data_IF_865343900920
#
_entry.id   IF_865343900920
#
_cell.length_a   1.000
_cell.length_b   1.000
_cell.length_c   1.000
_cell.angle_alpha   90.00
_cell.angle_beta   90.00
_cell.angle_gamma   90.00
#
_symmetry.space_group_name_H-M   'P 1'
#
loop_
_entity.id
_entity.type
_entity.pdbx_description
1 polymer ?
2 non-polymer ?
3 non-polymer ?
4 water ?
#
# COMPACT_ATOMS: atom_id res chain seq x y z
N UNK A 17 20.12 12.67 19.59
CA UNK A 17 19.54 11.71 18.60
C UNK A 17 18.22 12.24 18.03
N UNK A 18 18.27 12.82 16.81
CA UNK A 18 17.08 13.36 16.14
C UNK A 18 16.12 12.26 15.66
N UNK A 19 14.84 12.62 15.51
CA UNK A 19 13.80 11.67 15.10
C UNK A 19 12.92 12.17 13.95
N UNK A 20 12.25 11.23 13.29
CA UNK A 20 11.31 11.54 12.20
C UNK A 20 9.90 11.14 12.62
N UNK A 21 8.96 12.09 12.52
CA UNK A 21 7.56 11.83 12.80
C UNK A 21 6.82 11.51 11.50
N UNK A 22 6.37 10.27 11.36
CA UNK A 22 5.65 9.83 10.17
C UNK A 22 4.15 9.82 10.44
N UNK A 23 3.39 10.51 9.58
CA UNK A 23 1.95 10.67 9.77
C UNK A 23 1.17 10.16 8.56
N UNK A 24 0.22 9.27 8.83
CA UNK A 24 -0.72 8.79 7.82
C UNK A 24 -2.16 9.06 8.25
N UNK A 25 -2.78 10.06 7.62
CA UNK A 25 -4.15 10.44 7.95
C UNK A 25 -5.15 9.80 7.01
N UNK A 26 -5.94 8.86 7.55
CA UNK A 26 -7.04 8.28 6.83
C UNK A 26 -8.31 9.11 7.02
N UNK A 27 -9.39 8.66 6.40
CA UNK A 27 -10.68 9.34 6.52
C UNK A 27 -11.29 9.19 7.92
N UNK A 28 -10.91 8.13 8.62
CA UNK A 28 -11.48 7.81 9.94
C UNK A 28 -10.45 7.66 11.06
N UNK A 29 -9.16 7.74 10.71
CA UNK A 29 -8.08 7.59 11.70
C UNK A 29 -6.80 8.37 11.37
N UNK A 30 -5.89 8.43 12.33
CA UNK A 30 -4.55 8.99 12.12
C UNK A 30 -3.51 8.03 12.69
N UNK A 31 -2.74 7.40 11.79
CA UNK A 31 -1.66 6.49 12.19
C UNK A 31 -0.33 7.24 12.19
N UNK A 32 0.44 7.05 13.26
CA UNK A 32 1.73 7.73 13.37
C UNK A 32 2.85 6.82 13.89
N UNK A 33 4.08 7.15 13.50
CA UNK A 33 5.27 6.45 13.98
C UNK A 33 6.42 7.43 14.19
N UNK A 34 7.22 7.17 15.21
CA UNK A 34 8.41 7.98 15.48
C UNK A 34 9.66 7.11 15.31
N UNK A 35 10.41 7.38 14.25
CA UNK A 35 11.61 6.60 13.93
C UNK A 35 12.88 7.35 14.25
N UNK A 36 13.85 6.64 14.82
CA UNK A 36 15.15 7.21 15.15
C UNK A 36 15.99 7.35 13.88
N UNK A 37 16.41 8.58 13.59
CA UNK A 37 17.17 8.90 12.37
C UNK A 37 18.42 8.02 12.22
N UNK A 38 19.10 7.78 13.34
CA UNK A 38 20.37 7.04 13.34
C UNK A 38 20.24 5.59 12.83
N UNK A 39 19.20 4.88 13.28
CA UNK A 39 19.06 3.46 13.01
C UNK A 39 17.78 3.07 12.23
N UNK A 40 16.93 4.06 11.98
CA UNK A 40 15.62 3.86 11.33
C UNK A 40 14.71 2.90 12.12
N UNK A 41 14.91 2.86 13.44
CA UNK A 41 14.14 2.00 14.32
C UNK A 41 12.91 2.71 14.89
N UNK A 42 11.82 1.97 15.05
CA UNK A 42 10.58 2.50 15.62
C UNK A 42 10.73 2.68 17.12
N UNK A 43 10.59 3.93 17.58
CA UNK A 43 10.67 4.25 19.00
C UNK A 43 9.27 4.33 19.62
N UNK A 44 8.31 4.82 18.83
CA UNK A 44 6.94 4.99 19.29
C UNK A 44 5.98 4.87 18.11
N UNK A 45 4.84 4.23 18.34
CA UNK A 45 3.79 4.08 17.33
C UNK A 45 2.41 4.11 17.97
N UNK A 46 1.45 4.69 17.26
CA UNK A 46 0.08 4.78 17.77
C UNK A 46 -0.95 5.10 16.71
N UNK A 47 -2.23 5.02 17.12
CA UNK A 47 -3.36 5.29 16.22
C UNK A 47 -4.44 6.10 16.94
N UNK A 48 -4.85 7.21 16.33
CA UNK A 48 -5.98 8.01 16.82
C UNK A 48 -7.22 7.65 16.01
N UNK A 49 -8.03 6.74 16.54
CA UNK A 49 -9.17 6.17 15.82
C UNK A 49 -10.48 6.89 16.13
N UNK A 50 -11.48 6.69 15.28
CA UNK A 50 -12.79 7.33 15.42
C UNK A 50 -12.73 8.82 15.16
N UNK A 51 -12.04 9.20 14.08
CA UNK A 51 -11.80 10.60 13.76
C UNK A 51 -13.04 11.31 13.20
N UNK A 52 -13.22 12.56 13.61
CA UNK A 52 -14.36 13.41 13.23
C UNK A 52 -15.72 12.97 13.82
N UNK A 53 -15.74 11.82 14.49
CA UNK A 53 -16.96 11.29 15.11
C UNK A 53 -17.25 11.98 16.45
N UNK A 54 -18.32 11.54 17.11
CA UNK A 54 -18.70 12.06 18.43
C UNK A 54 -17.75 11.60 19.54
N UNK A 55 -17.05 10.50 19.28
CA UNK A 55 -16.06 9.96 20.22
C UNK A 55 -14.75 9.59 19.52
N UNK A 56 -13.67 10.24 19.92
CA UNK A 56 -12.34 9.99 19.35
C UNK A 56 -11.33 9.65 20.45
N UNK A 57 -10.60 8.56 20.24
CA UNK A 57 -9.62 8.08 21.23
C UNK A 57 -8.23 7.90 20.62
N UNK A 58 -7.20 7.94 21.46
CA UNK A 58 -5.82 7.86 21.06
C UNK A 58 -5.08 6.74 21.79
N UNK A 59 -4.69 5.70 21.07
CA UNK A 59 -3.93 4.57 21.62
C UNK A 59 -2.50 4.60 21.10
N UNK A 60 -1.54 4.39 22.00
CA UNK A 60 -0.13 4.40 21.66
C UNK A 60 0.53 3.09 22.09
N UNK A 61 0.99 2.31 21.12
CA UNK A 61 1.58 0.98 21.34
C UNK A 61 0.59 -0.02 21.95
N UNK A 62 -0.70 0.30 21.86
CA UNK A 62 -1.75 -0.46 22.53
C UNK A 62 -1.71 -0.27 24.04
N UNK A 63 -1.41 0.96 24.46
CA UNK A 63 -1.20 1.31 25.87
C UNK A 63 -2.45 1.93 26.49
N UNK A 64 -3.59 1.28 26.28
CA UNK A 64 -4.90 1.73 26.78
C UNK A 64 -5.38 3.05 26.13
N UNK A 65 -6.50 2.98 25.38
CA UNK A 65 -7.08 4.12 24.67
C UNK A 65 -7.47 5.28 25.59
N UNK A 66 -7.04 6.49 25.23
CA UNK A 66 -7.39 7.70 25.95
C UNK A 66 -8.24 8.61 25.08
N UNK A 67 -9.48 8.84 25.49
CA UNK A 67 -10.46 9.59 24.70
C UNK A 67 -10.25 11.10 24.73
N UNK A 68 -10.76 11.78 23.71
CA UNK A 68 -10.76 13.24 23.63
C UNK A 68 -12.18 13.77 23.45
N UNK A 69 -13.08 12.89 23.02
CA UNK A 69 -14.52 13.17 22.81
C UNK A 69 -14.81 14.28 21.80
N UNK A 70 -15.35 13.87 20.65
CA UNK A 70 -15.70 14.78 19.54
C UNK A 70 -14.54 15.67 19.09
N UNK A 71 -13.42 15.03 18.72
CA UNK A 71 -12.21 15.75 18.35
C UNK A 71 -11.95 15.72 16.85
N UNK A 72 -11.34 16.79 16.35
CA UNK A 72 -10.98 16.92 14.93
C UNK A 72 -9.52 16.55 14.66
N UNK A 73 -9.09 16.70 13.41
CA UNK A 73 -7.73 16.36 12.99
C UNK A 73 -6.66 17.19 13.69
N UNK A 74 -6.92 18.48 13.90
CA UNK A 74 -5.98 19.38 14.56
C UNK A 74 -5.83 19.07 16.06
N UNK A 75 -6.94 18.72 16.70
CA UNK A 75 -6.96 18.39 18.12
C UNK A 75 -6.29 17.04 18.41
N UNK A 76 -6.47 16.09 17.50
CA UNK A 76 -5.87 14.76 17.62
C UNK A 76 -4.35 14.80 17.45
N UNK A 77 -3.89 15.60 16.48
CA UNK A 77 -2.46 15.81 16.25
C UNK A 77 -1.81 16.58 17.40
N UNK A 78 -2.60 17.42 18.07
CA UNK A 78 -2.15 18.15 19.24
C UNK A 78 -2.02 17.24 20.46
N UNK A 79 -2.86 16.20 20.52
CA UNK A 79 -2.81 15.19 21.57
C UNK A 79 -1.57 14.30 21.42
N UNK A 80 -1.26 13.94 20.18
CA UNK A 80 -0.05 13.17 19.85
C UNK A 80 1.21 13.99 20.13
N UNK A 81 1.13 15.30 19.86
CA UNK A 81 2.22 16.23 20.15
C UNK A 81 2.43 16.43 21.64
N UNK A 82 1.34 16.34 22.41
CA UNK A 82 1.39 16.44 23.87
C UNK A 82 2.02 15.18 24.46
N UNK A 83 1.69 14.02 23.88
CA UNK A 83 2.29 12.75 24.27
C UNK A 83 3.73 12.62 23.76
N UNK A 84 4.02 13.35 22.68
CA UNK A 84 5.37 13.50 22.15
C UNK A 84 6.20 14.34 23.13
N UNK A 85 5.55 15.29 23.80
CA UNK A 85 6.19 16.18 24.75
C UNK A 85 6.42 15.51 26.11
N UNK A 86 5.47 14.67 26.51
CA UNK A 86 5.53 13.94 27.77
C UNK A 86 6.72 12.98 27.84
N UNK A 87 7.22 12.59 26.66
CA UNK A 87 8.36 11.69 26.56
C UNK A 87 9.63 12.41 26.09
N UNK A 88 9.57 13.75 26.14
CA UNK A 88 10.72 14.64 25.89
C UNK A 88 11.36 14.53 24.50
N UNK A 89 10.57 14.19 23.50
CA UNK A 89 11.09 14.06 22.13
C UNK A 89 10.52 15.08 21.13
N UNK A 90 9.77 16.07 21.65
CA UNK A 90 9.20 17.14 20.83
C UNK A 90 10.30 17.99 20.19
N UNK A 91 11.29 18.37 20.99
CA UNK A 91 12.41 19.19 20.51
C UNK A 91 13.42 18.35 19.71
N UNK A 92 13.18 17.04 19.65
CA UNK A 92 14.04 16.11 18.92
C UNK A 92 13.52 15.80 17.51
N UNK A 93 12.29 16.24 17.23
CA UNK A 93 11.66 16.05 15.91
C UNK A 93 12.34 16.93 14.86
N UNK A 94 13.14 16.31 14.00
CA UNK A 94 13.87 17.02 12.96
C UNK A 94 13.09 17.07 11.64
N UNK A 95 12.31 16.02 11.37
CA UNK A 95 11.57 15.90 10.12
C UNK A 95 10.19 15.30 10.34
N UNK A 96 9.22 15.71 9.52
CA UNK A 96 7.88 15.13 9.54
C UNK A 96 7.50 14.60 8.15
N UNK A 97 7.25 13.30 8.07
CA UNK A 97 6.86 12.65 6.82
C UNK A 97 5.36 12.45 6.71
N UNK A 98 4.79 12.88 5.59
CA UNK A 98 3.36 12.73 5.33
C UNK A 98 3.10 11.73 4.22
N UNK A 99 2.33 10.70 4.53
CA UNK A 99 1.87 9.75 3.53
C UNK A 99 0.69 10.36 2.79
N UNK A 100 0.86 10.52 1.47
CA UNK A 100 -0.19 11.07 0.61
C UNK A 100 -0.70 9.97 -0.32
N UNK A 101 -2.01 9.82 -0.36
CA UNK A 101 -2.65 8.75 -1.14
C UNK A 101 -2.45 8.90 -2.65
N UNK A 102 -2.79 10.07 -3.19
CA UNK A 102 -2.77 10.27 -4.63
C UNK A 102 -1.97 11.51 -5.03
N UNK A 103 -1.00 11.31 -5.93
CA UNK A 103 -0.14 12.39 -6.40
C UNK A 103 -0.36 12.81 -7.84
N UNK A 104 -1.36 12.19 -8.48
CA UNK A 104 -1.69 12.48 -9.88
C UNK A 104 -0.51 12.30 -10.81
N UNK A 105 -0.38 13.21 -11.77
CA UNK A 105 0.75 13.22 -12.70
C UNK A 105 1.84 14.20 -12.26
N UNK A 106 1.51 15.03 -11.27
CA UNK A 106 2.38 16.13 -10.85
C UNK A 106 3.58 15.69 -10.01
N UNK A 107 3.45 14.57 -9.30
CA UNK A 107 4.50 14.11 -8.39
C UNK A 107 5.12 12.78 -8.80
N UNK A 108 6.41 12.82 -9.11
CA UNK A 108 7.16 11.65 -9.54
C UNK A 108 8.10 11.15 -8.45
N UNK A 109 8.31 11.99 -7.45
CA UNK A 109 9.18 11.67 -6.31
C UNK A 109 8.70 12.39 -5.05
N UNK A 110 9.25 12.03 -3.90
CA UNK A 110 8.94 12.69 -2.64
C UNK A 110 9.56 14.08 -2.61
N UNK A 111 8.83 15.04 -2.03
CA UNK A 111 9.25 16.45 -2.02
C UNK A 111 9.14 17.09 -0.64
N UNK A 112 9.85 18.21 -0.48
CA UNK A 112 9.71 19.04 0.72
C UNK A 112 8.45 19.88 0.57
N UNK A 113 7.56 19.80 1.56
CA UNK A 113 6.28 20.49 1.53
C UNK A 113 6.44 22.01 1.61
N UNK A 114 5.95 22.68 0.57
CA UNK A 114 5.88 24.14 0.53
C UNK A 114 4.45 24.53 0.17
N UNK A 115 4.18 25.83 0.08
CA UNK A 115 2.88 26.33 -0.36
C UNK A 115 2.52 25.83 -1.75
N UNK A 116 3.51 25.75 -2.63
CA UNK A 116 3.34 25.22 -3.98
C UNK A 116 2.84 23.78 -3.99
N UNK A 117 3.48 22.94 -3.18
CA UNK A 117 3.15 21.52 -3.10
C UNK A 117 1.70 21.32 -2.62
N UNK A 118 1.33 22.02 -1.55
CA UNK A 118 -0.03 21.96 -1.01
C UNK A 118 -1.07 22.25 -2.09
N UNK A 119 -0.85 23.35 -2.82
CA UNK A 119 -1.72 23.74 -3.93
C UNK A 119 -1.85 22.63 -4.97
N UNK A 120 -0.72 22.01 -5.31
CA UNK A 120 -0.69 20.91 -6.26
C UNK A 120 -1.39 19.65 -5.76
N UNK A 121 -1.32 19.41 -4.46
CA UNK A 121 -2.01 18.28 -3.82
C UNK A 121 -3.53 18.48 -3.88
N UNK A 122 -3.97 19.71 -3.62
CA UNK A 122 -5.38 20.07 -3.72
C UNK A 122 -5.89 19.98 -5.17
N UNK A 123 -5.01 20.25 -6.13
CA UNK A 123 -5.31 20.12 -7.55
C UNK A 123 -5.70 18.69 -7.95
N UNK A 124 -4.92 17.72 -7.47
CA UNK A 124 -5.12 16.30 -7.81
C UNK A 124 -6.00 15.56 -6.80
N UNK A 125 -6.50 16.29 -5.81
CA UNK A 125 -7.34 15.71 -4.75
C UNK A 125 -8.69 15.14 -5.23
N UNK A 126 -9.29 15.72 -6.30
CA UNK A 126 -10.50 15.11 -6.86
C UNK A 126 -10.34 13.64 -7.27
N UNK A 127 -9.10 13.22 -7.55
CA UNK A 127 -8.81 11.84 -7.96
C UNK A 127 -8.95 10.84 -6.82
N UNK A 128 -8.83 11.33 -5.58
CA UNK A 128 -9.06 10.52 -4.39
C UNK A 128 -9.68 11.37 -3.27
N UNK A 129 -10.99 11.70 -3.40
CA UNK A 129 -11.66 12.66 -2.52
C UNK A 129 -11.69 12.22 -1.06
N UNK A 130 -11.83 10.92 -0.82
CA UNK A 130 -11.91 10.37 0.54
C UNK A 130 -10.59 10.49 1.30
N UNK A 131 -9.51 10.01 0.69
CA UNK A 131 -8.22 9.90 1.36
C UNK A 131 -7.36 11.16 1.27
N UNK A 132 -7.36 11.81 0.11
CA UNK A 132 -6.43 12.91 -0.17
C UNK A 132 -6.69 14.20 0.60
N UNK A 133 -7.95 14.51 0.85
CA UNK A 133 -8.32 15.70 1.63
C UNK A 133 -7.97 15.52 3.11
N UNK A 134 -8.07 14.28 3.59
CA UNK A 134 -7.67 13.94 4.96
C UNK A 134 -6.17 14.13 5.16
N UNK A 135 -5.39 13.84 4.12
CA UNK A 135 -3.94 14.03 4.12
C UNK A 135 -3.57 15.51 4.27
N UNK A 136 -4.31 16.36 3.58
CA UNK A 136 -4.11 17.82 3.64
C UNK A 136 -4.42 18.39 5.01
N UNK A 137 -5.44 17.82 5.67
CA UNK A 137 -5.80 18.20 7.03
C UNK A 137 -4.67 17.89 8.01
N UNK A 138 -3.98 16.76 7.77
CA UNK A 138 -2.80 16.38 8.54
C UNK A 138 -1.60 17.27 8.27
N UNK A 139 -1.47 17.72 7.01
CA UNK A 139 -0.41 18.66 6.63
C UNK A 139 -0.63 20.03 7.28
N UNK A 140 -1.89 20.48 7.28
CA UNK A 140 -2.26 21.76 7.89
C UNK A 140 -2.03 21.77 9.40
N UNK A 141 -2.32 20.64 10.04
CA UNK A 141 -2.15 20.50 11.50
C UNK A 141 -0.68 20.47 11.90
N UNK A 142 0.13 19.67 11.20
CA UNK A 142 1.56 19.55 11.49
C UNK A 142 2.31 20.84 11.19
N UNK A 143 1.84 21.60 10.20
CA UNK A 143 2.36 22.94 9.92
C UNK A 143 2.12 23.88 11.09
N UNK A 144 0.91 23.83 11.63
CA UNK A 144 0.51 24.68 12.75
C UNK A 144 1.29 24.38 14.03
N UNK A 145 1.55 23.10 14.28
CA UNK A 145 2.17 22.65 15.53
C UNK A 145 3.70 22.52 15.46
N UNK A 146 4.23 22.39 14.25
CA UNK A 146 5.68 22.23 14.05
C UNK A 146 6.20 23.07 12.87
N UNK A 147 6.05 24.42 12.94
CA UNK A 147 6.38 25.25 11.77
C UNK A 147 7.88 25.36 11.48
N UNK A 148 8.72 25.21 12.50
CA UNK A 148 10.17 25.27 12.32
C UNK A 148 10.78 23.90 12.02
N UNK A 149 9.92 22.92 11.76
CA UNK A 149 10.35 21.57 11.38
C UNK A 149 10.11 21.36 9.88
N UNK A 150 11.13 20.87 9.19
CA UNK A 150 11.03 20.50 7.78
C UNK A 150 10.01 19.38 7.60
N UNK A 151 9.12 19.56 6.62
CA UNK A 151 8.07 18.57 6.37
C UNK A 151 8.08 18.05 4.93
N UNK A 152 7.88 16.74 4.80
CA UNK A 152 8.03 16.03 3.52
C UNK A 152 6.76 15.28 3.15
N UNK A 153 6.42 15.30 1.86
CA UNK A 153 5.28 14.54 1.34
C UNK A 153 5.74 13.34 0.52
N UNK A 154 5.30 12.15 0.92
CA UNK A 154 5.60 10.92 0.20
C UNK A 154 4.32 10.36 -0.41
N UNK A 155 4.33 10.18 -1.73
CA UNK A 155 3.11 9.84 -2.48
C UNK A 155 3.04 8.34 -2.80
N UNK A 156 1.84 7.80 -2.64
CA UNK A 156 1.62 6.37 -2.82
C UNK A 156 1.48 5.98 -4.30
N UNK A 157 1.55 6.98 -5.17
CA UNK A 157 1.39 6.79 -6.62
C UNK A 157 2.67 7.08 -7.41
N UNK A 158 3.58 7.85 -6.81
CA UNK A 158 4.72 8.43 -7.53
C UNK A 158 5.65 7.42 -8.20
N UNK A 159 5.86 6.28 -7.55
CA UNK A 159 6.74 5.23 -8.06
C UNK A 159 6.29 4.67 -9.42
N UNK A 160 4.98 4.70 -9.64
CA UNK A 160 4.39 4.14 -10.87
C UNK A 160 4.33 5.16 -12.02
N UNK A 161 4.92 6.32 -11.84
CA UNK A 161 4.91 7.36 -12.87
C UNK A 161 5.85 7.07 -14.03
N UNK A 162 6.73 6.10 -13.86
CA UNK A 162 7.63 5.65 -14.91
C UNK A 162 6.95 4.76 -15.96
N UNK A 163 5.67 4.46 -15.72
CA UNK A 163 4.87 3.67 -16.68
C UNK A 163 4.70 4.39 -18.01
N UNK A 164 4.83 3.64 -19.10
CA UNK A 164 4.63 4.16 -20.46
C UNK A 164 3.12 4.25 -20.76
N UNK A 165 2.73 5.11 -21.71
CA UNK A 165 1.32 5.33 -22.06
C UNK A 165 0.53 4.04 -22.32
N UNK A 166 1.15 3.08 -23.01
CA UNK A 166 0.52 1.79 -23.31
C UNK A 166 0.15 1.01 -22.04
N UNK A 167 0.87 1.29 -20.96
CA UNK A 167 0.65 0.61 -19.68
C UNK A 167 -0.37 1.32 -18.78
N UNK A 168 -0.57 2.63 -19.01
CA UNK A 168 -1.47 3.39 -18.16
C UNK A 168 -2.74 3.94 -18.84
N UNK A 169 -2.74 3.96 -20.17
CA UNK A 169 -3.93 4.41 -20.91
C UNK A 169 -5.05 3.36 -20.84
N UNK A 170 -6.26 3.84 -20.61
CA UNK A 170 -7.44 3.01 -20.71
C UNK A 170 -8.01 3.08 -22.12
N UNK A 171 -8.72 2.04 -22.53
CA UNK A 171 -9.35 2.00 -23.84
C UNK A 171 -10.58 2.89 -23.97
N UNK A 172 -10.57 3.99 -23.23
CA UNK A 172 -11.66 4.97 -23.26
C UNK A 172 -11.34 6.09 -24.25
N UNK A 173 -12.35 6.88 -24.65
CA UNK A 173 -12.07 8.05 -25.49
C UNK A 173 -10.94 8.90 -24.92
N UNK A 174 -10.01 9.27 -25.79
CA UNK A 174 -8.81 10.05 -25.41
C UNK A 174 -9.12 11.26 -24.52
N UNK A 175 -10.30 11.84 -24.72
CA UNK A 175 -10.73 13.05 -24.00
C UNK A 175 -10.73 12.89 -22.48
N UNK A 176 -11.14 11.71 -21.99
CA UNK A 176 -11.16 11.44 -20.56
C UNK A 176 -9.77 11.51 -19.92
N UNK A 177 -8.76 11.15 -20.69
CA UNK A 177 -7.37 11.22 -20.24
C UNK A 177 -6.81 12.65 -20.30
N UNK A 178 -7.07 13.34 -21.41
CA UNK A 178 -6.53 14.68 -21.64
C UNK A 178 -7.21 15.75 -20.80
N UNK A 179 -8.54 15.69 -20.73
CA UNK A 179 -9.33 16.70 -20.00
C UNK A 179 -9.46 16.38 -18.50
N UNK A 180 -9.89 15.16 -18.19
CA UNK A 180 -10.22 14.78 -16.81
C UNK A 180 -9.10 14.01 -16.09
N UNK A 181 -8.14 13.50 -16.85
CA UNK A 181 -7.00 12.77 -16.28
C UNK A 181 -7.33 11.36 -15.85
N UNK A 182 -8.16 10.67 -16.64
CA UNK A 182 -8.51 9.27 -16.38
C UNK A 182 -7.46 8.34 -16.98
N UNK A 183 -6.65 7.77 -16.09
CA UNK A 183 -5.58 6.85 -16.46
C UNK A 183 -5.19 5.99 -15.25
N UNK A 184 -4.39 4.95 -15.50
CA UNK A 184 -3.85 4.13 -14.43
C UNK A 184 -2.81 4.92 -13.64
N UNK A 185 -2.97 4.93 -12.33
CA UNK A 185 -1.98 5.55 -11.45
C UNK A 185 -1.27 4.51 -10.60
N UNK A 186 -2.04 3.57 -10.04
CA UNK A 186 -1.49 2.50 -9.23
C UNK A 186 -1.11 2.95 -7.84
N UNK A 187 -1.17 2.04 -6.88
CA UNK A 187 -0.92 2.37 -5.49
C UNK A 187 0.07 1.40 -4.85
N UNK A 188 0.27 1.50 -3.54
CA UNK A 188 1.30 0.77 -2.81
C UNK A 188 2.72 1.09 -3.31
N UNK A 189 2.87 2.25 -3.95
CA UNK A 189 4.12 2.68 -4.58
C UNK A 189 5.32 2.70 -3.65
N UNK A 190 5.10 3.22 -2.44
CA UNK A 190 6.14 3.29 -1.41
C UNK A 190 6.62 1.89 -1.02
N UNK A 191 5.67 0.97 -0.84
CA UNK A 191 5.98 -0.42 -0.52
C UNK A 191 6.70 -1.13 -1.67
N UNK A 192 6.18 -0.96 -2.90
CA UNK A 192 6.80 -1.55 -4.08
C UNK A 192 8.22 -1.06 -4.29
N UNK A 193 8.44 0.23 -4.04
CA UNK A 193 9.76 0.84 -4.12
C UNK A 193 10.71 0.29 -3.06
N UNK A 194 10.27 0.25 -1.80
CA UNK A 194 11.07 -0.28 -0.70
C UNK A 194 11.49 -1.73 -0.92
N UNK A 195 10.51 -2.58 -1.25
CA UNK A 195 10.74 -4.01 -1.47
C UNK A 195 11.69 -4.24 -2.64
N UNK A 196 11.56 -3.43 -3.70
CA UNK A 196 12.45 -3.48 -4.85
C UNK A 196 13.91 -3.29 -4.45
N UNK A 197 14.20 -2.21 -3.73
CA UNK A 197 15.57 -1.90 -3.30
C UNK A 197 16.18 -3.06 -2.51
N UNK A 198 15.40 -3.59 -1.57
CA UNK A 198 15.84 -4.71 -0.73
C UNK A 198 16.10 -5.98 -1.54
N UNK A 199 15.32 -6.18 -2.59
CA UNK A 199 15.46 -7.35 -3.45
C UNK A 199 16.78 -7.40 -4.20
N UNK A 200 17.30 -6.24 -4.59
CA UNK A 200 18.58 -6.16 -5.29
C UNK A 200 19.74 -6.60 -4.39
N UNK A 201 19.59 -6.39 -3.09
CA UNK A 201 20.60 -6.84 -2.13
C UNK A 201 20.44 -8.31 -1.78
N UNK A 202 19.21 -8.74 -1.56
CA UNK A 202 18.92 -10.13 -1.17
C UNK A 202 19.18 -11.12 -2.31
N UNK A 203 18.78 -10.76 -3.52
CA UNK A 203 18.94 -11.62 -4.69
C UNK A 203 20.29 -11.40 -5.38
N UNK A 204 21.04 -10.41 -4.91
CA UNK A 204 22.31 -9.98 -5.51
C UNK A 204 22.16 -9.67 -7.00
N UNK A 205 21.34 -8.67 -7.28
CA UNK A 205 21.03 -8.27 -8.65
C UNK A 205 21.55 -6.87 -8.95
N UNK A 206 21.96 -6.67 -10.19
CA UNK A 206 22.28 -5.34 -10.69
C UNK A 206 20.98 -4.64 -11.03
N UNK A 207 20.71 -3.53 -10.33
CA UNK A 207 19.48 -2.75 -10.52
C UNK A 207 19.23 -2.42 -11.99
N UNK A 208 20.25 -1.87 -12.65
CA UNK A 208 20.15 -1.44 -14.05
C UNK A 208 19.90 -2.57 -15.05
N UNK A 209 19.99 -3.82 -14.58
CA UNK A 209 19.73 -4.99 -15.42
C UNK A 209 18.96 -6.07 -14.65
N UNK A 210 17.70 -5.79 -14.35
CA UNK A 210 16.87 -6.68 -13.54
C UNK A 210 15.40 -6.61 -13.91
N UNK A 211 14.67 -7.69 -13.60
CA UNK A 211 13.23 -7.75 -13.78
C UNK A 211 12.56 -8.44 -12.62
N UNK A 212 11.82 -7.67 -11.82
CA UNK A 212 11.16 -8.20 -10.62
C UNK A 212 9.66 -8.09 -10.71
N UNK A 213 8.97 -9.02 -10.04
CA UNK A 213 7.55 -8.90 -9.77
C UNK A 213 7.36 -8.83 -8.26
N UNK A 214 6.74 -7.75 -7.79
CA UNK A 214 6.46 -7.58 -6.37
C UNK A 214 4.97 -7.80 -6.12
N UNK A 215 4.67 -8.72 -5.22
CA UNK A 215 3.29 -9.01 -4.85
C UNK A 215 2.99 -8.51 -3.45
N UNK A 216 2.43 -7.31 -3.36
CA UNK A 216 1.99 -6.76 -2.09
C UNK A 216 0.59 -7.28 -1.76
N UNK A 217 0.54 -8.26 -0.86
CA UNK A 217 -0.72 -8.88 -0.47
C UNK A 217 -1.00 -8.60 1.00
N UNK A 218 -2.12 -7.96 1.27
CA UNK A 218 -2.53 -7.64 2.63
C UNK A 218 -3.84 -6.86 2.68
N UNK A 219 -3.77 -5.68 3.30
CA UNK A 219 -4.91 -4.75 3.36
C UNK A 219 -5.56 -4.58 1.99
N UNK A 220 -4.86 -3.88 1.10
CA UNK A 220 -5.16 -3.89 -0.32
C UNK A 220 -4.14 -4.79 -0.98
N UNK A 221 -4.46 -5.29 -2.17
CA UNK A 221 -3.55 -6.17 -2.88
C UNK A 221 -3.22 -5.59 -4.24
N UNK A 222 -1.92 -5.46 -4.51
CA UNK A 222 -1.47 -4.96 -5.82
C UNK A 222 -0.18 -5.65 -6.27
N UNK A 223 -0.03 -5.76 -7.58
CA UNK A 223 1.17 -6.32 -8.20
C UNK A 223 1.92 -5.21 -8.92
N UNK A 224 3.25 -5.29 -8.92
CA UNK A 224 4.08 -4.34 -9.65
C UNK A 224 5.22 -5.04 -10.38
N UNK A 225 5.39 -4.69 -11.66
CA UNK A 225 6.54 -5.13 -12.44
C UNK A 225 7.62 -4.06 -12.39
N UNK A 226 8.80 -4.45 -11.95
CA UNK A 226 9.92 -3.52 -11.82
C UNK A 226 11.04 -3.92 -12.78
N UNK A 227 11.15 -3.17 -13.88
CA UNK A 227 12.19 -3.40 -14.88
C UNK A 227 13.30 -2.37 -14.70
N UNK A 228 14.51 -2.87 -14.44
CA UNK A 228 15.70 -2.04 -14.27
C UNK A 228 15.54 -0.90 -13.27
N UNK A 229 14.93 -1.20 -12.12
CA UNK A 229 14.70 -0.21 -11.07
C UNK A 229 13.48 0.66 -11.24
N UNK A 230 12.82 0.53 -12.39
CA UNK A 230 11.65 1.36 -12.72
C UNK A 230 10.36 0.54 -12.77
N UNK A 231 9.28 1.12 -12.27
CA UNK A 231 7.95 0.51 -12.34
C UNK A 231 7.43 0.61 -13.76
N UNK A 232 7.11 -0.55 -14.35
CA UNK A 232 6.64 -0.59 -15.74
C UNK A 232 5.18 -1.04 -15.89
N UNK A 233 4.64 -1.66 -14.85
CA UNK A 233 3.24 -2.08 -14.81
C UNK A 233 2.79 -2.34 -13.37
N UNK A 234 1.55 -1.98 -13.07
CA UNK A 234 0.98 -2.21 -11.74
C UNK A 234 -0.52 -2.55 -11.83
N UNK A 235 -0.98 -3.43 -10.93
CA UNK A 235 -2.31 -4.03 -11.06
C UNK A 235 -3.48 -3.11 -10.74
N UNK A 236 -3.31 -2.26 -9.73
CA UNK A 236 -4.31 -1.25 -9.39
C UNK A 236 -4.40 -0.18 -10.47
N UNK A 237 -5.55 0.47 -10.58
CA UNK A 237 -5.77 1.43 -11.66
C UNK A 237 -5.76 2.88 -11.25
N UNK A 238 -6.78 3.61 -11.67
CA UNK A 238 -7.00 4.99 -11.25
C UNK A 238 -7.41 4.99 -9.78
N UNK A 239 -8.24 4.00 -9.42
CA UNK A 239 -8.63 3.76 -8.03
C UNK A 239 -8.06 2.40 -7.59
N UNK A 240 -8.03 2.13 -6.26
CA UNK A 240 -7.57 0.82 -5.79
C UNK A 240 -8.58 -0.32 -6.02
N UNK A 241 -9.59 -0.08 -6.84
CA UNK A 241 -10.60 -1.10 -7.13
C UNK A 241 -10.18 -2.08 -8.23
N UNK A 242 -9.29 -1.64 -9.12
CA UNK A 242 -8.83 -2.48 -10.22
C UNK A 242 -7.74 -3.45 -9.78
N UNK A 243 -7.70 -4.61 -10.43
CA UNK A 243 -6.63 -5.59 -10.22
C UNK A 243 -7.05 -6.79 -9.41
N UNK A 244 -6.26 -7.09 -8.38
CA UNK A 244 -6.48 -8.27 -7.54
C UNK A 244 -7.74 -8.14 -6.70
N UNK A 245 -8.40 -9.28 -6.49
CA UNK A 245 -9.48 -9.37 -5.53
C UNK A 245 -8.85 -9.26 -4.13
N UNK A 246 -9.53 -8.55 -3.23
CA UNK A 246 -8.97 -8.26 -1.91
C UNK A 246 -9.87 -8.75 -0.78
N UNK A 247 -9.68 -8.18 0.41
CA UNK A 247 -10.48 -8.53 1.59
C UNK A 247 -11.95 -8.20 1.39
N UNK A 248 -12.23 -6.94 1.07
CA UNK A 248 -13.60 -6.48 0.83
C UNK A 248 -13.77 -5.88 -0.57
N UNK A 249 -12.67 -5.74 -1.30
CA UNK A 249 -12.69 -5.20 -2.65
C UNK A 249 -12.73 -6.30 -3.71
N UNK A 250 -13.56 -6.08 -4.73
CA UNK A 250 -13.82 -7.07 -5.78
C UNK A 250 -12.63 -7.35 -6.70
N UNK A 251 -11.86 -6.31 -7.00
CA UNK A 251 -10.79 -6.40 -7.99
C UNK A 251 -11.34 -6.28 -9.40
N UNK A 252 -10.66 -6.91 -10.35
CA UNK A 252 -11.09 -6.87 -11.75
C UNK A 252 -12.52 -7.35 -11.91
N UNK A 253 -13.38 -6.47 -12.40
CA UNK A 253 -14.79 -6.80 -12.61
C UNK A 253 -15.31 -6.23 -13.94
N UNK A 254 -15.94 -7.10 -14.72
CA UNK A 254 -16.57 -6.76 -16.00
C UNK A 254 -17.57 -5.63 -15.82
N UNK A 255 -17.37 -4.53 -16.54
CA UNK A 255 -18.28 -3.39 -16.46
C UNK A 255 -19.66 -3.73 -17.02
N UNK A 256 -19.70 -4.57 -18.05
CA UNK A 256 -20.95 -5.05 -18.61
C UNK A 256 -21.78 -5.79 -17.56
N UNK A 257 -21.10 -6.56 -16.72
CA UNK A 257 -21.74 -7.27 -15.61
C UNK A 257 -22.27 -6.31 -14.56
N UNK A 258 -21.51 -5.24 -14.28
CA UNK A 258 -21.93 -4.22 -13.31
C UNK A 258 -23.12 -3.42 -13.82
N UNK A 259 -23.13 -3.15 -15.13
CA UNK A 259 -24.25 -2.47 -15.78
C UNK A 259 -25.49 -3.36 -15.83
N UNK A 260 -25.27 -4.67 -15.88
CA UNK A 260 -26.34 -5.66 -15.91
C UNK A 260 -27.01 -5.80 -14.55
N UNK A 261 -26.21 -5.72 -13.48
CA UNK A 261 -26.71 -5.77 -12.11
C UNK A 261 -27.54 -4.52 -11.79
N UNK A 262 -27.08 -3.38 -12.31
CA UNK A 262 -27.78 -2.10 -12.14
C UNK A 262 -29.20 -2.09 -12.72
N UNK A 263 -29.41 -2.86 -13.78
CA UNK A 263 -30.71 -2.96 -14.44
C UNK A 263 -31.60 -4.01 -13.77
N UNK A 264 -30.99 -5.10 -13.31
CA UNK A 264 -31.74 -6.25 -12.77
C UNK A 264 -32.12 -6.13 -11.30
N UNK A 265 -31.36 -5.34 -10.54
CA UNK A 265 -31.66 -5.11 -9.12
C UNK A 265 -32.15 -3.69 -8.85
N UNK A 266 -31.96 -2.81 -9.83
CA UNK A 266 -32.37 -1.41 -9.72
C UNK A 266 -31.56 -0.65 -8.69
N UNK A 267 -30.24 -0.74 -8.81
CA UNK A 267 -29.31 -0.08 -7.90
C UNK A 267 -28.59 1.08 -8.58
N UNK A 268 -28.23 2.09 -7.79
CA UNK A 268 -27.49 3.25 -8.31
C UNK A 268 -26.01 2.90 -8.49
N UNK A 269 -25.28 3.77 -9.18
CA UNK A 269 -23.83 3.64 -9.34
C UNK A 269 -23.13 3.78 -8.00
N UNK A 270 -23.74 4.54 -7.09
CA UNK A 270 -23.26 4.70 -5.73
C UNK A 270 -23.46 3.42 -4.91
N UNK A 271 -24.59 2.77 -5.13
CA UNK A 271 -24.92 1.51 -4.45
C UNK A 271 -23.93 0.40 -4.79
N UNK A 272 -23.57 0.31 -6.08
CA UNK A 272 -22.63 -0.70 -6.56
C UNK A 272 -21.20 -0.38 -6.12
N UNK A 273 -20.88 0.90 -6.01
CA UNK A 273 -19.57 1.35 -5.53
C UNK A 273 -19.39 0.99 -4.06
N UNK A 274 -20.49 1.02 -3.30
CA UNK A 274 -20.50 0.57 -1.91
C UNK A 274 -20.26 -0.94 -1.83
N UNK A 275 -20.97 -1.68 -2.68
CA UNK A 275 -20.88 -3.14 -2.73
C UNK A 275 -19.47 -3.61 -3.08
N UNK A 276 -18.89 -2.99 -4.10
CA UNK A 276 -17.55 -3.36 -4.61
C UNK A 276 -16.44 -3.09 -3.58
N UNK A 277 -16.59 -2.02 -2.82
CA UNK A 277 -15.56 -1.61 -1.85
C UNK A 277 -15.60 -2.32 -0.50
N UNK A 278 -16.82 -2.53 0.01
CA UNK A 278 -17.00 -2.95 1.41
C UNK A 278 -17.66 -4.32 1.60
N UNK A 279 -18.42 -4.77 0.60
CA UNK A 279 -19.20 -6.01 0.72
C UNK A 279 -18.70 -7.15 -0.20
N UNK A 280 -17.62 -6.90 -0.92
CA UNK A 280 -17.14 -7.82 -1.95
C UNK A 280 -15.87 -8.56 -1.53
N UNK A 281 -15.09 -9.00 -2.52
CA UNK A 281 -13.80 -9.66 -2.28
C UNK A 281 -13.89 -11.01 -1.60
N UNK A 282 -12.98 -11.24 -0.66
CA UNK A 282 -12.98 -12.46 0.14
C UNK A 282 -14.24 -12.56 0.98
N UNK A 283 -14.65 -11.43 1.56
CA UNK A 283 -15.90 -11.34 2.34
C UNK A 283 -17.11 -11.66 1.47
N UNK A 284 -17.09 -11.19 0.22
CA UNK A 284 -18.19 -11.38 -0.70
C UNK A 284 -18.46 -12.83 -1.10
N UNK A 285 -17.41 -13.51 -1.54
CA UNK A 285 -17.53 -14.90 -1.99
C UNK A 285 -17.84 -15.86 -0.84
N UNK A 286 -17.07 -15.77 0.24
CA UNK A 286 -17.22 -16.66 1.38
C UNK A 286 -18.49 -16.38 2.19
N UNK A 287 -18.82 -15.10 2.33
CA UNK A 287 -19.94 -14.67 3.18
C UNK A 287 -19.64 -14.94 4.63
N UNK A 288 -18.37 -14.73 5.02
CA UNK A 288 -17.89 -15.09 6.34
C UNK A 288 -16.96 -14.01 6.91
N UNK A 289 -15.82 -13.80 6.25
CA UNK A 289 -14.80 -12.88 6.74
C UNK A 289 -13.94 -12.28 5.63
N UNK A 290 -13.39 -11.11 5.89
CA UNK A 290 -12.38 -10.50 5.03
C UNK A 290 -10.98 -10.92 5.49
N UNK A 291 -10.90 -11.39 6.73
CA UNK A 291 -9.64 -11.85 7.32
C UNK A 291 -9.28 -13.24 6.80
N UNK A 292 -8.04 -13.40 6.36
CA UNK A 292 -7.57 -14.65 5.76
C UNK A 292 -7.37 -15.76 6.80
N UNK A 293 -6.94 -15.39 8.01
CA UNK A 293 -6.73 -16.36 9.10
C UNK A 293 -8.02 -17.11 9.46
N UNK A 294 -9.15 -16.41 9.37
CA UNK A 294 -10.46 -16.99 9.62
C UNK A 294 -10.85 -17.96 8.50
N UNK A 295 -10.59 -17.54 7.26
CA UNK A 295 -10.93 -18.34 6.08
C UNK A 295 -10.06 -19.59 5.93
N UNK A 296 -8.79 -19.48 6.33
CA UNK A 296 -7.87 -20.62 6.34
C UNK A 296 -8.35 -21.69 7.32
N UNK A 297 -8.79 -21.24 8.50
CA UNK A 297 -9.32 -22.13 9.53
C UNK A 297 -10.66 -22.73 9.12
N UNK A 298 -11.48 -21.92 8.43
CA UNK A 298 -12.79 -22.36 7.96
C UNK A 298 -12.69 -23.48 6.92
N UNK A 299 -11.76 -23.31 5.96
CA UNK A 299 -11.48 -24.33 4.95
C UNK A 299 -10.90 -25.59 5.60
N UNK A 300 -10.02 -25.40 6.59
CA UNK A 300 -9.49 -26.51 7.38
C UNK A 300 -10.62 -27.31 8.05
N UNK A 301 -11.73 -26.63 8.34
CA UNK A 301 -12.91 -27.28 8.93
C UNK A 301 -13.94 -27.69 7.86
N UNK A 302 -13.56 -27.59 6.60
CA UNK A 302 -14.39 -28.05 5.48
C UNK A 302 -15.44 -27.08 4.98
N UNK A 303 -15.14 -25.79 5.07
CA UNK A 303 -16.03 -24.76 4.53
C UNK A 303 -15.71 -24.54 3.05
N UNK A 304 -16.68 -24.85 2.19
CA UNK A 304 -16.49 -24.80 0.74
C UNK A 304 -16.29 -23.37 0.22
N UNK A 305 -17.14 -22.44 0.65
CA UNK A 305 -17.10 -21.05 0.18
C UNK A 305 -15.87 -20.29 0.67
N UNK A 306 -15.27 -20.76 1.76
CA UNK A 306 -14.02 -20.21 2.24
C UNK A 306 -12.86 -20.74 1.40
N UNK A 307 -12.99 -21.97 0.93
CA UNK A 307 -12.00 -22.58 0.04
C UNK A 307 -12.04 -21.89 -1.33
N UNK A 308 -13.24 -21.63 -1.83
CA UNK A 308 -13.43 -20.97 -3.12
C UNK A 308 -12.89 -19.54 -3.10
N UNK A 309 -13.17 -18.81 -2.02
CA UNK A 309 -12.69 -17.45 -1.86
C UNK A 309 -11.15 -17.38 -1.89
N UNK A 310 -10.51 -18.32 -1.20
CA UNK A 310 -9.05 -18.41 -1.18
C UNK A 310 -8.49 -18.87 -2.53
N UNK A 311 -9.10 -19.90 -3.11
CA UNK A 311 -8.69 -20.42 -4.42
C UNK A 311 -8.79 -19.36 -5.53
N UNK A 312 -9.86 -18.56 -5.49
CA UNK A 312 -10.07 -17.46 -6.43
C UNK A 312 -9.04 -16.36 -6.20
N UNK A 313 -8.82 -16.03 -4.93
CA UNK A 313 -7.82 -15.05 -4.51
C UNK A 313 -6.45 -15.43 -5.07
N UNK A 314 -6.06 -16.68 -4.85
CA UNK A 314 -4.81 -17.24 -5.37
C UNK A 314 -4.74 -17.15 -6.90
N UNK A 315 -5.83 -17.53 -7.57
CA UNK A 315 -5.91 -17.56 -9.03
C UNK A 315 -5.64 -16.20 -9.67
N UNK A 316 -6.29 -15.16 -9.14
CA UNK A 316 -6.16 -13.81 -9.69
C UNK A 316 -4.77 -13.20 -9.45
N UNK A 317 -4.14 -13.59 -8.34
CA UNK A 317 -2.75 -13.19 -8.06
C UNK A 317 -1.80 -13.82 -9.07
N UNK A 318 -1.94 -15.12 -9.28
CA UNK A 318 -1.12 -15.85 -10.26
C UNK A 318 -1.30 -15.31 -11.66
N UNK A 319 -2.56 -14.97 -12.00
CA UNK A 319 -2.90 -14.40 -13.31
C UNK A 319 -2.22 -13.06 -13.53
N UNK A 320 -2.16 -12.23 -12.49
CA UNK A 320 -1.53 -10.91 -12.59
C UNK A 320 -0.01 -10.95 -12.47
N UNK A 321 0.52 -11.87 -11.67
CA UNK A 321 1.98 -12.04 -11.57
C UNK A 321 2.55 -12.42 -12.93
N UNK A 322 1.96 -13.43 -13.55
CA UNK A 322 2.36 -13.89 -14.88
C UNK A 322 2.07 -12.82 -15.94
N UNK A 323 0.95 -12.11 -15.75
CA UNK A 323 0.56 -11.02 -16.65
C UNK A 323 1.54 -9.87 -16.66
N UNK A 324 1.95 -9.43 -15.47
CA UNK A 324 2.90 -8.32 -15.31
C UNK A 324 4.30 -8.71 -15.76
N UNK A 325 4.58 -10.02 -15.81
CA UNK A 325 5.87 -10.53 -16.24
C UNK A 325 6.15 -10.20 -17.71
N UNK A 326 5.09 -9.95 -18.47
CA UNK A 326 5.20 -9.58 -19.88
C UNK A 326 5.89 -8.23 -20.10
N UNK A 327 5.79 -7.35 -19.11
CA UNK A 327 6.43 -6.04 -19.18
C UNK A 327 7.91 -6.09 -18.79
N UNK A 328 8.46 -7.29 -18.72
CA UNK A 328 9.88 -7.49 -18.43
C UNK A 328 10.59 -8.20 -19.57
N UNK A 329 11.87 -7.87 -19.76
CA UNK A 329 12.71 -8.55 -20.72
C UNK A 329 13.15 -9.91 -20.19
N UNK A 330 13.28 -9.99 -18.87
CA UNK A 330 13.73 -11.20 -18.17
C UNK A 330 13.18 -11.22 -16.75
N UNK A 331 12.70 -12.39 -16.31
CA UNK A 331 12.16 -12.54 -14.96
C UNK A 331 13.20 -13.12 -14.00
N UNK A 332 13.67 -12.27 -13.09
CA UNK A 332 14.68 -12.67 -12.12
C UNK A 332 14.05 -13.09 -10.79
N UNK A 333 13.09 -12.30 -10.31
CA UNK A 333 12.50 -12.54 -9.00
C UNK A 333 11.01 -12.30 -8.86
N UNK A 334 10.38 -13.10 -8.00
CA UNK A 334 9.03 -12.84 -7.52
C UNK A 334 9.12 -12.65 -6.01
N UNK A 335 8.74 -11.46 -5.54
CA UNK A 335 8.82 -11.13 -4.12
C UNK A 335 7.44 -11.01 -3.51
N UNK A 336 7.23 -11.72 -2.41
CA UNK A 336 5.98 -11.63 -1.65
C UNK A 336 6.17 -10.68 -0.47
N UNK A 337 5.19 -9.79 -0.28
CA UNK A 337 5.24 -8.79 0.78
C UNK A 337 3.85 -8.43 1.29
N UNK A 338 3.79 -7.68 2.39
CA UNK A 338 2.52 -7.29 3.01
C UNK A 338 2.07 -8.28 4.06
N UNK A 339 0.98 -7.96 4.75
CA UNK A 339 0.43 -8.80 5.82
C UNK A 339 0.25 -10.26 5.43
N UNK A 340 -0.40 -10.47 4.28
CA UNK A 340 -0.64 -11.82 3.75
C UNK A 340 0.66 -12.43 3.21
N UNK A 341 1.36 -11.66 2.37
CA UNK A 341 2.56 -12.14 1.69
C UNK A 341 3.72 -12.55 2.59
N UNK A 342 3.76 -11.95 3.78
CA UNK A 342 4.84 -12.21 4.74
C UNK A 342 4.53 -13.36 5.69
N UNK A 343 3.23 -13.63 5.89
CA UNK A 343 2.79 -14.56 6.93
C UNK A 343 2.13 -15.85 6.43
N UNK A 344 1.35 -15.75 5.35
CA UNK A 344 0.59 -16.88 4.85
C UNK A 344 1.45 -17.89 4.09
N UNK A 345 1.78 -18.98 4.76
CA UNK A 345 2.55 -20.08 4.17
C UNK A 345 1.75 -20.75 3.04
N UNK A 346 0.44 -20.88 3.25
CA UNK A 346 -0.46 -21.50 2.29
C UNK A 346 -0.57 -20.69 1.00
N UNK A 347 -0.96 -19.42 1.11
CA UNK A 347 -1.15 -18.55 -0.05
C UNK A 347 0.10 -18.46 -0.93
N UNK A 348 1.26 -18.33 -0.31
CA UNK A 348 2.53 -18.29 -1.05
C UNK A 348 2.74 -19.54 -1.90
N UNK A 349 2.51 -20.71 -1.30
CA UNK A 349 2.72 -21.98 -1.99
C UNK A 349 1.72 -22.20 -3.12
N UNK A 350 0.45 -21.93 -2.85
CA UNK A 350 -0.62 -22.10 -3.83
C UNK A 350 -0.41 -21.21 -5.05
N UNK A 351 0.05 -19.98 -4.81
CA UNK A 351 0.36 -19.03 -5.89
C UNK A 351 1.55 -19.53 -6.72
N UNK A 352 2.62 -19.94 -6.04
CA UNK A 352 3.82 -20.43 -6.72
C UNK A 352 3.56 -21.72 -7.50
N UNK A 353 2.76 -22.62 -6.91
CA UNK A 353 2.38 -23.86 -7.59
C UNK A 353 1.47 -23.59 -8.79
N UNK A 354 0.71 -22.49 -8.72
CA UNK A 354 -0.11 -22.02 -9.84
C UNK A 354 0.77 -21.41 -10.95
N UNK A 355 2.02 -21.10 -10.61
CA UNK A 355 2.94 -20.48 -11.57
C UNK A 355 4.04 -21.45 -12.01
N UNK A 356 3.69 -22.73 -12.08
CA UNK A 356 4.62 -23.77 -12.52
C UNK A 356 5.09 -23.58 -13.94
N UNK A 357 4.27 -22.91 -14.74
CA UNK A 357 4.59 -22.62 -16.15
C UNK A 357 5.90 -21.83 -16.29
N UNK A 358 6.15 -20.92 -15.35
CA UNK A 358 7.34 -20.07 -15.36
C UNK A 358 8.60 -20.80 -14.91
N UNK A 359 8.43 -22.05 -14.48
CA UNK A 359 9.55 -22.90 -14.09
C UNK A 359 10.02 -22.68 -12.66
N UNK A 360 9.07 -22.35 -11.78
CA UNK A 360 9.38 -22.13 -10.36
C UNK A 360 9.34 -23.44 -9.59
N UNK A 361 10.35 -23.66 -8.75
CA UNK A 361 10.31 -24.73 -7.75
C UNK A 361 10.49 -24.13 -6.37
N UNK A 362 9.57 -24.49 -5.46
CA UNK A 362 9.54 -23.96 -4.11
C UNK A 362 10.28 -24.85 -3.11
N UNK A 363 11.00 -24.22 -2.18
CA UNK A 363 11.56 -24.91 -1.04
C UNK A 363 10.55 -24.80 0.11
N UNK A 364 9.93 -25.91 0.46
CA UNK A 364 8.85 -25.92 1.46
C UNK A 364 9.38 -25.80 2.89
N UNK A 365 10.64 -26.20 3.09
CA UNK A 365 11.31 -25.97 4.37
C UNK A 365 11.50 -24.47 4.60
N UNK A 366 11.92 -23.76 3.56
CA UNK A 366 12.09 -22.31 3.61
C UNK A 366 10.76 -21.57 3.63
N UNK A 367 9.77 -22.09 2.91
CA UNK A 367 8.44 -21.49 2.86
C UNK A 367 7.65 -21.67 4.16
N UNK A 368 8.04 -22.66 4.95
CA UNK A 368 7.42 -22.91 6.25
C UNK A 368 7.79 -21.86 7.27
N UNK A 369 9.01 -21.33 7.16
CA UNK A 369 9.56 -20.36 8.11
C UNK A 369 8.65 -19.14 8.33
N UNK A 370 8.38 -18.79 9.60
CA UNK A 370 7.55 -17.64 9.93
C UNK A 370 8.26 -16.31 9.66
N UNK A 371 7.52 -15.20 9.70
CA UNK A 371 8.02 -13.88 9.31
C UNK A 371 9.21 -13.37 10.12
N UNK A 372 9.40 -13.92 11.31
CA UNK A 372 10.53 -13.57 12.17
C UNK A 372 11.88 -13.76 11.49
N UNK A 373 11.91 -14.63 10.48
CA UNK A 373 13.12 -14.90 9.70
C UNK A 373 13.39 -13.82 8.65
N UNK A 374 12.52 -12.80 8.62
CA UNK A 374 12.71 -11.60 7.82
C UNK A 374 12.89 -11.86 6.34
N UNK A 375 13.85 -11.15 5.74
CA UNK A 375 14.12 -11.23 4.31
C UNK A 375 14.76 -12.58 3.98
N UNK A 376 13.97 -13.45 3.36
CA UNK A 376 14.33 -14.85 3.13
C UNK A 376 13.98 -15.30 1.72
N UNK A 377 14.82 -16.17 1.16
CA UNK A 377 14.57 -16.80 -0.14
C UNK A 377 13.82 -18.12 0.08
N UNK A 378 12.71 -18.31 -0.63
CA UNK A 378 11.84 -19.46 -0.41
C UNK A 378 11.81 -20.49 -1.56
N UNK A 379 12.53 -20.20 -2.65
CA UNK A 379 12.59 -21.10 -3.80
C UNK A 379 13.80 -22.04 -3.72
N UNK A 380 13.64 -23.24 -4.27
CA UNK A 380 14.72 -24.22 -4.33
C UNK A 380 15.77 -23.84 -5.39
N UNK A 381 16.81 -24.66 -5.50
CA UNK A 381 17.92 -24.39 -6.42
C UNK A 381 17.65 -24.55 -7.93
N UNK A 382 16.89 -25.59 -8.34
CA UNK A 382 16.63 -25.76 -9.78
C UNK A 382 15.67 -24.72 -10.37
N UNK A 383 15.11 -23.85 -9.52
CA UNK A 383 14.14 -22.84 -9.93
C UNK A 383 14.72 -21.86 -10.95
N UNK A 384 13.95 -21.57 -11.99
CA UNK A 384 14.34 -20.63 -13.03
C UNK A 384 14.24 -19.19 -12.51
N UNK A 385 13.31 -18.98 -11.59
CA UNK A 385 13.08 -17.66 -10.99
C UNK A 385 13.18 -17.77 -9.46
N UNK A 386 13.93 -16.85 -8.87
CA UNK A 386 14.10 -16.80 -7.42
C UNK A 386 12.82 -16.26 -6.76
N UNK A 387 12.25 -17.03 -5.84
CA UNK A 387 11.12 -16.57 -5.04
C UNK A 387 11.61 -16.21 -3.64
N UNK A 388 11.14 -15.07 -3.12
CA UNK A 388 11.58 -14.57 -1.83
C UNK A 388 10.48 -13.83 -1.07
N UNK A 389 10.63 -13.77 0.26
CA UNK A 389 9.75 -12.97 1.11
C UNK A 389 10.56 -11.82 1.68
N UNK A 390 10.11 -10.59 1.43
CA UNK A 390 10.73 -9.40 2.01
C UNK A 390 9.67 -8.59 2.74
N UNK A 391 9.80 -8.48 4.07
CA UNK A 391 8.87 -7.66 4.84
C UNK A 391 8.98 -6.19 4.42
N UNK A 392 7.83 -5.58 4.14
CA UNK A 392 7.80 -4.19 3.73
C UNK A 392 7.89 -3.25 4.93
N UNK A 393 8.53 -2.11 4.73
CA UNK A 393 8.66 -1.10 5.77
C UNK A 393 8.41 0.28 5.18
N UNK A 394 7.13 0.63 5.08
CA UNK A 394 6.72 1.91 4.50
C UNK A 394 7.11 3.10 5.36
N UNK A 395 7.19 2.89 6.67
CA UNK A 395 7.62 3.92 7.61
C UNK A 395 9.10 4.26 7.43
N UNK A 396 9.92 3.23 7.22
CA UNK A 396 11.36 3.39 7.00
C UNK A 396 11.65 4.08 5.67
N UNK A 397 10.87 3.76 4.64
CA UNK A 397 11.03 4.35 3.32
C UNK A 397 10.66 5.84 3.31
N UNK A 398 9.62 6.19 4.06
CA UNK A 398 9.23 7.59 4.26
C UNK A 398 10.31 8.36 5.01
N UNK A 399 10.88 7.72 6.03
CA UNK A 399 11.98 8.30 6.81
C UNK A 399 13.23 8.51 5.95
N UNK A 400 13.56 7.53 5.12
CA UNK A 400 14.72 7.60 4.25
C UNK A 400 14.65 8.74 3.25
N UNK A 401 13.46 8.98 2.69
CA UNK A 401 13.22 10.11 1.80
C UNK A 401 13.35 11.43 2.57
N UNK A 402 12.83 11.44 3.79
CA UNK A 402 12.86 12.61 4.66
C UNK A 402 14.29 12.96 5.07
N UNK A 403 15.08 11.95 5.41
CA UNK A 403 16.50 12.13 5.77
C UNK A 403 17.28 12.71 4.59
N UNK A 404 17.04 12.18 3.40
CA UNK A 404 17.68 12.67 2.18
C UNK A 404 17.30 14.11 1.89
N UNK A 405 16.02 14.43 2.03
CA UNK A 405 15.52 15.79 1.81
C UNK A 405 15.87 16.73 2.96
N UNK A 406 16.34 16.16 4.07
CA UNK A 406 16.78 16.95 5.23
C UNK A 406 18.17 17.54 5.06
N UNK A 407 18.86 17.13 4.00
CA UNK A 407 20.20 17.65 3.69
C UNK A 407 20.17 18.68 2.55
N UNK A 408 18.99 19.21 2.27
CA UNK A 408 18.74 20.04 1.09
C UNK A 408 18.36 21.47 1.44
N UNK A 409 18.92 22.44 0.71
CA UNK A 409 18.53 23.85 0.84
C UNK A 409 17.19 24.11 0.15
N UNK A 410 16.24 24.63 0.92
CA UNK A 410 14.90 24.96 0.40
C UNK A 410 14.63 26.46 0.48
#
# INVERSE_FOLDING_TARGET
MRGSHHHHHHGMASNEFPVVLVINCGSSSIKFSVLDVATCDVLMAGIADGMNTENAFLSINGDKPINLAHSNYEDALKAIAFELEKRDLTDSVALIGHRIAHGGELFTQSVIITDEIIDNIRRVSPLAPLHNYANLSGIDAARHLFPAVRQVAVFDTSFHQTLAPEAYLYGLPWEYFSSLGVRRYGFHGTSHRYVSRRAYELLDLDEKDSGLIVAHLGNGASICAVRNGQSVDTSMGMTPLEGLMMGTRSGDVDFGAMAWIAKETGQTLSDLERVVNKESGLLGISGLSSDLRVLEKAWHEGHERARLAIKTFVHRIARHIAGHAASLHRLDGIIFTGGIGENSVLIRQLVIEHLGVLGLTLDVEMNKQPNSHGERIISANPSQVICAVIPTNEEKMIALDAIHLGNVKAPVEFA
#
